data_IF_819265034604
#
_entry.id   IF_819265034604
#
_cell.length_a   1.000
_cell.length_b   1.000
_cell.length_c   1.000
_cell.angle_alpha   90.00
_cell.angle_beta   90.00
_cell.angle_gamma   90.00
#
_symmetry.space_group_name_H-M   'P 1'
#
loop_
_entity.id
_entity.type
_entity.pdbx_description
1 polymer ?
#
# COMPACT_ATOMS: atom_id res chain seq x y z
N UNK A 1 -12.81 20.92 -10.93
CA UNK A 1 -12.04 19.46 -11.17
C UNK A 1 -10.22 19.48 -10.52
N UNK A 2 -10.02 18.16 -10.30
CA UNK A 2 -8.81 18.53 -9.27
C UNK A 2 -7.71 18.25 -10.24
N UNK A 3 -7.08 19.15 -9.72
CA UNK A 3 -5.22 19.19 -10.82
C UNK A 3 -4.75 17.71 -10.49
N UNK A 4 -4.43 17.49 -11.63
CA UNK A 4 -3.95 16.08 -11.93
C UNK A 4 -1.88 16.64 -11.94
N UNK A 5 -1.28 16.47 -11.08
CA UNK A 5 0.04 17.07 -10.53
C UNK A 5 0.85 16.04 -11.01
N UNK A 6 1.06 15.04 -11.20
CA UNK A 6 1.48 13.77 -11.63
C UNK A 6 1.60 13.90 -13.43
N UNK A 7 0.44 13.82 -13.86
CA UNK A 7 0.53 13.85 -15.03
C UNK A 7 0.81 15.30 -15.83
N UNK A 8 0.62 16.30 -15.22
CA UNK A 8 1.65 17.75 -15.48
C UNK A 8 2.80 17.61 -15.49
N UNK A 9 3.20 17.39 -14.10
CA UNK A 9 4.66 16.74 -14.18
C UNK A 9 5.71 15.80 -15.62
N UNK A 10 4.49 14.85 -15.99
CA UNK A 10 5.37 14.15 -16.96
C UNK A 10 4.81 14.59 -17.79
N UNK A 11 4.13 15.59 -18.18
CA UNK A 11 3.87 15.91 -19.94
C UNK A 11 4.60 17.19 -19.65
N UNK A 12 5.07 17.93 -18.69
CA UNK A 12 6.39 19.05 -18.89
C UNK A 12 8.11 18.66 -19.44
N UNK A 13 7.57 17.49 -18.66
CA UNK A 13 9.08 16.53 -18.87
C UNK A 13 9.26 15.61 -20.44
N UNK A 14 8.07 15.28 -21.05
CA UNK A 14 7.93 14.81 -22.06
C UNK A 14 8.09 16.35 -23.30
N UNK A 15 7.40 17.01 -22.79
CA UNK A 15 7.47 18.47 -23.65
C UNK A 15 8.89 19.23 -23.49
N UNK A 16 9.29 18.92 -22.83
CA UNK A 16 10.85 19.65 -22.75
C UNK A 16 12.24 19.28 -22.83
N UNK A 17 11.91 17.57 -23.27
CA UNK A 17 12.64 16.43 -23.39
C UNK A 17 12.58 16.42 -25.15
N UNK A 18 13.84 16.16 -25.87
CA UNK A 18 13.45 15.87 -27.60
C UNK A 18 14.36 14.44 -27.37
N UNK A 19 14.81 13.82 -25.82
CA UNK A 19 15.10 12.16 -26.28
C UNK A 19 13.55 11.28 -25.40
N UNK A 20 13.66 9.96 -25.77
CA UNK A 20 12.55 9.42 -24.78
C UNK A 20 12.48 9.49 -23.26
N UNK A 21 11.85 9.79 -22.62
CA UNK A 21 11.52 9.80 -21.55
C UNK A 21 11.47 8.74 -20.65
N UNK A 22 11.67 7.94 -19.74
CA UNK A 22 11.43 6.34 -18.89
C UNK A 22 11.28 6.96 -17.54
N UNK A 23 10.31 6.51 -17.30
CA UNK A 23 9.66 6.58 -15.76
C UNK A 23 10.55 5.62 -15.26
N UNK A 24 11.59 5.82 -14.59
CA UNK A 24 11.80 4.34 -13.82
C UNK A 24 12.10 4.06 -12.35
N UNK A 25 11.13 4.38 -11.46
CA UNK A 25 10.24 3.91 -11.47
C UNK A 25 9.01 4.54 -11.07
N UNK A 26 7.77 4.18 -10.09
CA UNK A 26 6.65 4.54 -9.45
C UNK A 26 5.91 3.26 -9.12
N UNK A 27 5.48 4.07 -8.12
CA UNK A 27 4.58 2.77 -7.27
C UNK A 27 4.00 3.34 -5.98
N UNK A 28 3.20 2.71 -5.21
CA UNK A 28 3.12 3.62 -3.86
C UNK A 28 2.69 1.76 -2.99
N UNK A 29 3.10 2.53 -1.76
CA UNK A 29 3.16 1.46 -0.74
C UNK A 29 1.83 1.27 0.26
N UNK A 30 1.24 -0.13 0.68
CA UNK A 30 0.14 -0.33 1.59
C UNK A 30 1.28 -0.51 2.84
N UNK A 31 1.95 0.28 3.11
CA UNK A 31 2.44 0.44 4.88
C UNK A 31 1.65 1.12 5.55
N UNK A 32 1.68 0.73 6.81
CA UNK A 32 0.92 0.68 8.39
C UNK A 32 0.73 2.28 8.52
N UNK A 33 2.15 2.52 7.96
CA UNK A 33 1.89 4.75 8.15
C UNK A 33 2.47 4.70 7.15
N UNK A 34 1.87 6.25 6.89
CA UNK A 34 1.44 7.21 6.01
C UNK A 34 3.07 8.69 6.11
N UNK A 35 3.89 8.09 4.69
CA UNK A 35 4.62 9.12 4.57
C UNK A 35 4.52 10.14 4.00
N UNK A 36 3.54 9.83 3.21
CA UNK A 36 2.99 11.29 2.31
C UNK A 36 1.16 11.20 2.29
N UNK A 37 0.78 12.58 2.58
CA UNK A 37 -0.53 12.39 1.94
C UNK A 37 -0.84 13.45 1.16
N UNK A 38 -1.64 12.61 0.33
CA UNK A 38 -2.50 13.22 -0.94
C UNK A 38 -4.10 13.61 -0.95
N UNK A 39 -3.71 14.93 -0.79
CA UNK A 39 -5.07 15.70 -0.07
C UNK A 39 -6.43 15.49 -1.17
N UNK A 40 -5.86 15.20 -2.19
CA UNK A 40 -6.78 15.36 -3.61
C UNK A 40 -7.18 14.20 -4.09
N UNK A 41 -6.63 13.39 -4.17
CA UNK A 41 -6.35 12.08 -5.03
C UNK A 41 -6.85 11.13 -3.94
N UNK A 42 -6.18 10.99 -2.81
CA UNK A 42 -5.87 9.90 -1.73
C UNK A 42 -5.12 8.57 -2.06
N UNK A 43 -4.34 9.32 -3.47
CA UNK A 43 -3.05 8.49 -3.27
C UNK A 43 -2.26 9.00 -2.59
N UNK A 44 -1.92 8.28 -0.85
CA UNK A 44 -0.90 8.39 -0.14
C UNK A 44 0.20 7.37 -0.05
N UNK A 45 1.44 7.72 0.45
CA UNK A 45 2.52 6.66 0.60
C UNK A 45 2.36 5.51 2.01
N UNK A 46 1.46 4.88 1.73
CA UNK A 46 1.41 3.99 2.70
C UNK A 46 -0.21 4.30 3.34
N UNK A 47 -1.23 3.31 4.52
CA UNK A 47 -2.36 3.76 4.89
C UNK A 47 -3.48 3.35 3.75
N UNK A 48 -2.81 2.53 2.35
CA UNK A 48 -3.78 1.86 1.70
C UNK A 48 -4.11 0.32 1.92
N UNK A 49 -5.25 0.14 1.26
CA UNK A 49 -5.61 -1.29 1.10
C UNK A 49 -4.58 -1.94 -0.04
N UNK A 50 -4.49 -3.22 -0.25
CA UNK A 50 -4.01 -3.90 -1.57
C UNK A 50 -4.78 -3.61 -2.48
N UNK A 51 -6.06 -3.47 -2.45
CA UNK A 51 -6.79 -3.20 -3.58
C UNK A 51 -6.72 -1.33 -3.93
N UNK A 52 -6.20 -0.61 -2.73
CA UNK A 52 -6.17 0.78 -3.86
C UNK A 52 -5.03 1.17 -4.15
N UNK A 53 -3.71 0.06 -3.81
CA UNK A 53 -2.59 0.45 -4.54
C UNK A 53 -2.80 0.19 -5.84
N UNK A 54 -3.76 -1.49 -6.20
CA UNK A 54 -3.87 -1.31 -7.79
C UNK A 54 -4.33 -0.49 -8.41
N UNK A 55 -5.46 -0.13 -7.95
CA UNK A 55 -6.21 1.71 -8.69
C UNK A 55 -4.85 2.34 -8.81
N UNK A 56 -4.28 2.52 -7.76
CA UNK A 56 -3.53 3.87 -7.55
C UNK A 56 -2.53 3.72 -8.69
N UNK A 57 -1.88 2.21 -9.33
CA UNK A 57 -0.41 1.86 -10.06
C UNK A 57 -1.43 2.12 -11.48
N UNK A 58 -3.01 1.95 -11.25
CA UNK A 58 -3.24 1.87 -12.89
C UNK A 58 -3.61 3.23 -13.00
N UNK A 59 -4.04 3.94 -12.49
CA UNK A 59 -4.15 5.34 -12.78
C UNK A 59 -2.56 6.27 -12.97
N UNK A 60 -1.51 5.76 -12.03
CA UNK A 60 -0.49 6.36 -12.22
C UNK A 60 0.27 5.63 -13.61
N UNK A 61 0.26 4.61 -14.17
CA UNK A 61 0.29 4.10 -15.49
C UNK A 61 -0.32 4.65 -16.89
N UNK A 62 -1.37 4.57 -17.18
CA UNK A 62 -2.26 5.77 -17.25
C UNK A 62 -1.75 7.23 -17.30
N UNK A 63 -1.76 7.99 -16.53
CA UNK A 63 -0.93 9.32 -16.84
C UNK A 63 0.20 9.26 -17.11
N UNK A 64 1.17 8.35 -17.00
CA UNK A 64 2.30 8.07 -18.08
C UNK A 64 2.45 8.08 -19.55
N UNK A 65 1.76 7.23 -19.82
CA UNK A 65 1.40 6.67 -20.85
C UNK A 65 0.68 8.13 -21.80
N UNK A 66 -0.51 8.66 -21.00
CA UNK A 66 -0.85 9.69 -21.53
C UNK A 66 -0.31 10.85 -21.91
N UNK A 67 1.03 11.28 -21.07
CA UNK A 67 1.97 11.70 -20.95
C UNK A 67 2.84 11.97 -21.89
N UNK A 68 2.41 10.59 -22.56
CA UNK A 68 3.52 10.55 -23.75
C UNK A 68 5.15 9.92 -23.36
N UNK A 69 5.36 9.23 -22.28
CA UNK A 69 6.64 8.33 -21.84
C UNK A 69 6.90 7.43 -22.81
N UNK A 70 8.21 6.87 -23.06
CA UNK A 70 8.88 5.89 -23.84
C UNK A 70 8.20 4.79 -22.94
N UNK A 71 7.75 4.75 -21.60
CA UNK A 71 8.00 3.56 -20.49
C UNK A 71 7.90 3.70 -19.35
N UNK A 72 7.96 2.83 -18.57
CA UNK A 72 7.86 2.87 -17.42
C UNK A 72 7.99 1.61 -16.41
N UNK A 73 8.94 1.36 -15.14
CA UNK A 73 8.99 0.53 -14.37
C UNK A 73 8.00 0.93 -13.26
N UNK A 74 6.98 -0.45 -12.63
CA UNK A 74 6.80 -0.20 -11.78
C UNK A 74 7.53 -1.09 -10.42
N UNK A 75 7.52 -0.21 -9.19
CA UNK A 75 8.15 -0.25 -7.96
C UNK A 75 6.78 -1.08 -7.16
N UNK A 76 6.73 -2.06 -7.00
CA UNK A 76 8.09 -3.07 -7.31
C UNK A 76 7.33 -4.50 -7.42
N UNK A 77 8.42 -5.11 -7.83
CA UNK A 77 7.90 -6.69 -8.00
C UNK A 77 7.30 -7.24 -6.89
N UNK A 78 7.74 -7.08 -5.48
CA UNK A 78 8.27 -8.01 -4.63
C UNK A 78 8.37 -7.13 -3.35
N UNK A 79 7.62 -7.48 -2.14
CA UNK A 79 7.92 -6.59 -0.90
C UNK A 79 9.30 -6.84 -0.42
N UNK A 80 9.26 -6.01 0.06
CA UNK A 80 11.01 -5.89 0.58
C UNK A 80 11.00 -5.74 2.21
N UNK A 81 10.53 -6.53 2.59
CA UNK A 81 10.50 -6.34 4.16
C UNK A 81 11.42 -5.78 5.06
N UNK A 82 12.82 -5.82 4.66
CA UNK A 82 14.13 -5.93 5.00
C UNK A 82 13.86 -4.51 5.01
N UNK A 83 13.59 -3.91 3.95
CA UNK A 83 13.99 -2.45 3.74
C UNK A 83 13.81 -1.21 4.78
N UNK A 84 14.98 -0.33 4.56
CA UNK A 84 15.09 0.68 5.97
C UNK A 84 15.27 1.88 5.02
N UNK A 85 14.93 3.13 5.33
CA UNK A 85 15.21 3.79 4.73
C UNK A 85 16.23 4.84 5.83
N UNK A 86 16.98 5.80 5.42
CA UNK A 86 18.12 6.84 6.05
C UNK A 86 17.00 7.38 7.21
N UNK A 87 15.82 7.59 7.22
CA UNK A 87 15.31 8.44 7.88
C UNK A 87 14.24 7.79 8.63
N UNK A 88 14.55 6.37 8.68
CA UNK A 88 13.87 5.62 9.66
C UNK A 88 14.29 4.66 10.40
N UNK A 89 15.92 4.53 10.30
CA UNK A 89 16.98 3.49 10.14
C UNK A 89 17.36 3.80 12.07
N UNK A 90 17.42 5.22 12.68
CA UNK A 90 17.92 5.41 14.29
C UNK A 90 16.79 6.65 14.55
N UNK A 91 16.04 6.88 14.09
CA UNK A 91 15.17 7.97 14.14
C UNK A 91 13.78 8.21 14.41
N UNK A 92 12.69 7.21 14.22
CA UNK A 92 11.37 7.18 14.26
C UNK A 92 10.93 7.64 15.19
N UNK A 93 11.00 8.72 15.76
CA UNK A 93 9.94 9.12 17.08
C UNK A 93 8.48 9.18 16.79
N UNK A 94 7.97 7.98 17.22
CA UNK A 94 6.78 7.96 16.79
C UNK A 94 5.66 9.22 17.17
N UNK A 95 6.03 9.96 18.15
CA UNK A 95 5.60 11.19 19.02
C UNK A 95 5.56 12.15 17.54
N UNK A 96 6.23 12.61 16.73
CA UNK A 96 7.20 13.22 15.66
C UNK A 96 5.97 12.94 14.37
N UNK A 97 6.12 11.70 14.29
CA UNK A 97 5.21 11.17 12.93
C UNK A 97 3.43 10.72 13.13
N UNK A 98 2.97 11.57 12.75
CA UNK A 98 1.48 10.95 13.32
C UNK A 98 0.77 10.38 12.76
N UNK A 99 1.08 10.32 11.65
CA UNK A 99 0.89 9.09 10.92
C UNK A 99 1.11 7.86 10.36
N UNK A 100 2.35 7.74 10.98
CA UNK A 100 3.38 6.66 11.38
C UNK A 100 2.50 5.55 12.51
N UNK A 101 2.62 4.36 12.69
CA UNK A 101 1.95 3.05 13.31
C UNK A 101 2.97 2.36 14.05
N UNK A 102 4.68 2.11 14.06
CA UNK A 102 5.48 1.35 14.21
C UNK A 102 6.81 1.81 13.67
N UNK A 103 7.48 1.18 13.91
CA UNK A 103 9.22 1.38 13.68
C UNK A 103 9.57 0.85 12.07
N UNK A 104 8.58 -0.09 11.45
CA UNK A 104 8.59 0.06 10.38
C UNK A 104 8.66 0.90 8.74
N UNK A 105 9.43 1.13 8.10
CA UNK A 105 9.70 1.49 6.57
C UNK A 105 8.60 1.60 5.56
N UNK A 106 8.03 2.69 5.34
CA UNK A 106 6.96 3.04 4.47
C UNK A 106 7.13 2.18 3.06
N UNK A 107 8.51 2.51 2.95
CA UNK A 107 8.82 1.57 1.80
C UNK A 107 9.20 -0.35 1.91
N UNK A 108 8.55 -0.75 2.59
CA UNK A 108 8.87 -2.49 2.76
C UNK A 108 7.56 -3.04 1.95
N UNK A 109 6.08 -2.64 1.45
CA UNK A 109 5.40 -3.07 1.11
C UNK A 109 4.46 -2.01 0.02
N UNK A 110 5.72 -2.41 -1.15
CA UNK A 110 5.49 -1.45 -2.53
C UNK A 110 5.35 -2.76 -2.97
N UNK A 111 5.29 -4.48 -2.94
CA UNK A 111 5.54 -5.19 -4.08
C UNK A 111 4.09 -5.13 -4.80
N UNK A 112 4.28 -5.66 -5.77
CA UNK A 112 2.65 -6.22 -6.51
C UNK A 112 2.39 -7.72 -5.91
N UNK A 113 3.31 -8.52 -5.80
CA UNK A 113 3.29 -9.52 -5.36
C UNK A 113 3.72 -9.44 -3.49
N UNK A 114 2.99 -10.78 -2.79
CA UNK A 114 3.16 -10.50 -0.84
C UNK A 114 3.80 -12.17 -1.18
N UNK A 115 4.93 -12.21 0.04
CA UNK A 115 5.69 -13.37 0.69
C UNK A 115 3.83 -14.50 0.97
N UNK A 116 3.21 -14.64 0.36
CA UNK A 116 2.34 -15.32 0.69
C UNK A 116 2.58 -16.71 1.22
N UNK A 117 2.09 -17.30 2.12
CA UNK A 117 3.09 -19.00 2.71
C UNK A 117 3.00 -19.92 1.99
N UNK A 118 2.49 -19.63 -0.06
CA UNK A 118 2.83 -21.19 -0.57
C UNK A 118 1.73 -21.94 -1.06
N UNK A 119 0.55 -21.91 -0.40
CA UNK A 119 -0.98 -22.78 -0.85
C UNK A 119 -1.07 -22.47 -1.88
N UNK A 120 -2.07 -22.61 -2.51
CA UNK A 120 -2.55 -22.55 -3.97
C UNK A 120 -4.22 -21.37 -3.66
N UNK A 121 -4.52 -21.62 -2.39
CA UNK A 121 -5.50 -20.73 -2.15
C UNK A 121 -5.02 -19.87 -0.56
N UNK A 122 -4.90 -18.92 -0.40
CA UNK A 122 -4.48 -18.49 0.86
C UNK A 122 -6.09 -18.86 1.69
N UNK A 123 -5.79 -19.01 3.90
CA UNK A 123 -6.36 -18.95 4.29
C UNK A 123 -7.05 -17.67 4.72
N UNK A 124 -6.66 -16.62 4.19
CA UNK A 124 -6.68 -15.70 4.33
C UNK A 124 -6.37 -14.52 3.28
N UNK A 125 -7.28 -13.28 2.98
CA UNK A 125 -6.41 -12.26 2.33
C UNK A 125 -6.70 -11.11 2.99
N UNK A 126 -5.53 -10.20 2.96
CA UNK A 126 -6.10 -9.06 3.74
C UNK A 126 -6.20 -7.74 2.73
N UNK A 127 -6.91 -7.95 2.35
CA UNK A 127 -7.94 -7.25 0.88
C UNK A 127 -9.23 -6.09 1.49
N UNK A 128 -9.13 -5.87 2.74
CA UNK A 128 -10.70 -5.38 3.30
C UNK A 128 -11.74 -6.08 3.09
N UNK A 129 -11.80 -7.14 1.83
CA UNK A 129 -13.30 -8.24 2.40
C UNK A 129 -13.10 -9.37 3.29
N UNK A 130 -14.12 -9.34 4.08
CA UNK A 130 -13.97 -9.86 5.24
C UNK A 130 -14.83 -11.61 4.77
N UNK A 131 -15.42 -11.43 3.63
CA UNK A 131 -15.92 -12.85 2.86
C UNK A 131 -15.73 -14.02 3.06
N UNK A 132 -14.02 -14.65 3.57
CA UNK A 132 -13.85 -15.82 3.77
C UNK A 132 -13.75 -16.20 5.36
N UNK A 133 -13.93 -15.29 6.44
CA UNK A 133 -14.35 -15.12 7.89
C UNK A 133 -15.52 -15.74 8.32
N UNK A 134 -15.92 -16.67 8.81
CA UNK A 134 -17.10 -17.43 8.97
C UNK A 134 -17.20 -17.39 10.84
N UNK A 135 -18.30 -17.78 11.33
CA UNK A 135 -18.65 -17.90 12.54
C UNK A 135 -17.82 -18.69 13.32
N UNK A 136 -16.79 -19.69 12.51
CA UNK A 136 -16.29 -20.74 12.98
C UNK A 136 -15.05 -19.96 13.44
N UNK A 137 -14.45 -19.18 12.84
CA UNK A 137 -13.50 -18.53 12.79
C UNK A 137 -13.43 -17.37 14.28
N UNK A 138 -14.48 -17.17 15.02
CA UNK A 138 -14.57 -16.38 15.87
C UNK A 138 -14.10 -17.28 17.36
N UNK A 139 -12.77 -16.38 18.06
CA UNK A 139 -12.09 -16.27 18.90
C UNK A 139 -12.88 -15.82 20.46
N UNK A 140 -13.01 -14.52 20.32
CA UNK A 140 -13.72 -13.27 21.34
C UNK A 140 -15.03 -12.85 20.53
N UNK A 141 -16.14 -13.04 21.76
CA UNK A 141 -16.87 -12.48 21.29
C UNK A 141 -17.60 -11.18 22.27
N UNK A 142 -17.96 -9.75 22.52
CA UNK A 142 -18.24 -9.00 23.32
C UNK A 142 -19.50 -8.28 23.03
N UNK A 143 -20.30 -7.09 24.00
CA UNK A 143 -21.24 -6.57 23.23
C UNK A 143 -20.76 -5.47 22.35
N UNK A 144 -19.08 -5.15 21.96
CA UNK A 144 -18.79 -4.01 21.42
C UNK A 144 -17.74 -4.64 20.00
N UNK A 145 -18.08 -5.77 20.08
CA UNK A 145 -17.08 -6.05 19.11
C UNK A 145 -17.05 -8.22 19.18
N UNK A 146 -16.24 -7.76 18.21
CA UNK A 146 -15.36 -9.73 18.04
C UNK A 146 -14.29 -9.68 17.48
N UNK A 147 -13.34 -10.68 17.82
CA UNK A 147 -12.31 -11.04 17.12
C UNK A 147 -12.28 -12.17 16.38
N UNK A 148 -11.71 -12.43 15.39
CA UNK A 148 -11.83 -13.83 14.48
C UNK A 148 -10.40 -13.94 14.91
N UNK A 149 -10.07 -15.42 14.68
CA UNK A 149 -9.00 -16.07 13.96
C UNK A 149 -8.35 -16.97 12.89
N UNK A 150 -7.51 -17.19 12.21
CA UNK A 150 -6.97 -17.94 11.10
C UNK A 150 -5.59 -17.89 11.42
N UNK A 151 -5.01 -19.52 10.96
CA UNK A 151 -3.53 -19.23 11.09
C UNK A 151 -3.14 -20.59 9.42
N UNK A 152 -2.27 -20.10 9.50
CA UNK A 152 -1.38 -20.99 8.42
C UNK A 152 -0.22 -21.89 8.80
N UNK A 153 0.53 -22.07 7.97
CA UNK A 153 1.60 -22.51 8.40
C UNK A 153 2.74 -21.41 8.82
N UNK A 154 2.74 -20.20 8.48
CA UNK A 154 3.95 -18.96 8.90
C UNK A 154 3.02 -18.05 9.41
N UNK A 155 1.91 -17.39 9.18
CA UNK A 155 0.84 -16.64 9.47
C UNK A 155 -0.11 -16.74 10.67
N UNK A 156 -0.61 -15.87 11.38
CA UNK A 156 -1.52 -15.69 12.02
C UNK A 156 -2.44 -14.52 11.39
N UNK A 157 -3.77 -14.72 11.13
CA UNK A 157 -4.34 -13.69 10.75
C UNK A 157 -5.88 -13.36 11.92
N UNK A 158 -5.87 -11.81 12.08
CA UNK A 158 -6.49 -11.82 12.85
C UNK A 158 -7.63 -10.64 12.24
N UNK A 159 -9.20 -11.12 12.29
CA UNK A 159 -10.35 -9.92 11.59
C UNK A 159 -10.90 -9.24 13.42
N UNK A 160 -10.84 -8.42 13.43
CA UNK A 160 -11.73 -7.75 14.28
C UNK A 160 -13.04 -6.79 13.76
N UNK A 161 -13.77 -6.88 14.25
CA UNK A 161 -15.35 -6.44 13.84
C UNK A 161 -15.89 -5.56 15.24
N UNK A 162 -16.20 -4.10 14.62
CA UNK A 162 -17.12 -3.69 16.03
C UNK A 162 -17.12 -1.91 15.87
N UNK A 163 -17.79 -2.01 16.79
CA UNK A 163 -18.33 -0.13 17.01
C UNK A 163 -17.21 0.43 17.39
N UNK A 164 -16.35 1.45 17.06
CA UNK A 164 -15.77 2.30 17.60
C UNK A 164 -14.21 1.91 18.13
N UNK A 165 -13.25 1.52 16.87
CA UNK A 165 -12.09 0.83 17.06
C UNK A 165 -11.47 2.50 17.02
N UNK A 166 -10.81 3.19 17.99
CA UNK A 166 -9.98 4.24 18.31
C UNK A 166 -8.45 4.08 18.39
#
# INVERSE_FOLDING_TARGET
>A
GHLNTYYAYLKMLNDHHTIPVVISEYGVSTGRGMAQRDYYRGRNQGHMTEREQGYALIDCYEDIMAAGSAGSCVFTWQDEWFKRTWNTMHAVDLDKTPYWSDYQTNEQYFGLLTFDPGEEESVCYVDGDPSEWTAADVVLETEDGSLSMKYDEKFLYFYAEGRDFR
#
